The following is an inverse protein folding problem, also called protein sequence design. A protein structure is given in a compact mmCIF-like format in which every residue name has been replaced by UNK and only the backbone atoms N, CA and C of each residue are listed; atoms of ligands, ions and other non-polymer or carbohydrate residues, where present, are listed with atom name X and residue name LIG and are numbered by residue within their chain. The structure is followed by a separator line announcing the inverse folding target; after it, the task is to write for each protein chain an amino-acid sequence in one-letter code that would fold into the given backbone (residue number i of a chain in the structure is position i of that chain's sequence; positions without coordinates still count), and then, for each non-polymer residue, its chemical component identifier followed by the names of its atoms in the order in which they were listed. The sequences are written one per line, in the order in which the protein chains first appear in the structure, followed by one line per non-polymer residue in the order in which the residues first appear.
data_IF_834003250694
#
_entry.id   IF_834003250694
#
_cell.length_a   1.000
_cell.length_b   1.000
_cell.length_c   1.000
_cell.angle_alpha   90.00
_cell.angle_beta   90.00
_cell.angle_gamma   90.00
#
_symmetry.space_group_name_H-M   'P 1'
#
loop_
_entity.id
_entity.type
_entity.pdbx_description
1 polymer ?
#
# COMPACT_ATOMS: atom_id res chain seq x y z
N UNK A 1 -10.00 -13.07 -8.71
CA UNK A 1 -9.80 -11.69 -9.28
C UNK A 1 -10.06 -11.54 -11.14
N UNK A 2 -11.41 -10.21 -10.71
CA UNK A 2 -11.92 -9.60 -12.08
C UNK A 2 -11.23 -8.39 -12.09
N UNK A 3 -10.60 -8.60 -13.73
CA UNK A 3 -9.63 -7.10 -14.17
C UNK A 3 -11.08 -6.49 -14.43
N UNK A 4 -10.96 -4.83 -14.00
CA UNK A 4 -12.00 -3.82 -13.77
C UNK A 4 -11.42 -2.44 -14.66
N UNK A 5 -11.88 -1.84 -15.18
CA UNK A 5 -11.21 -0.48 -15.38
C UNK A 5 -11.62 0.50 -14.47
N UNK A 6 -10.32 0.76 -14.24
CA UNK A 6 -10.45 1.89 -12.66
C UNK A 6 -11.33 2.57 -12.46
N UNK A 7 -11.50 3.47 -13.99
CA UNK A 7 -12.51 4.93 -13.43
C UNK A 7 -14.06 3.98 -13.34
N UNK A 8 -13.95 3.21 -13.10
CA UNK A 8 -15.53 1.81 -12.67
C UNK A 8 -15.46 2.39 -11.12
N UNK A 9 -13.96 2.64 -10.42
CA UNK A 9 -14.07 2.73 -9.34
C UNK A 9 -15.15 3.26 -8.53
N UNK A 10 -15.99 3.08 -7.62
CA UNK A 10 -16.91 4.01 -7.05
C UNK A 10 -16.99 3.54 -5.43
N UNK A 11 -15.95 3.19 -5.10
CA UNK A 11 -15.21 2.99 -3.55
C UNK A 11 -15.35 4.28 -3.22
N UNK A 12 -15.98 4.93 -1.58
CA UNK A 12 -15.63 6.05 -0.88
C UNK A 12 -14.50 5.99 -0.53
N UNK A 13 -12.96 6.11 -1.01
CA UNK A 13 -12.01 6.59 -0.48
C UNK A 13 -11.10 6.85 0.58
N UNK A 14 -12.16 8.24 1.29
CA UNK A 14 -12.18 8.43 2.31
C UNK A 14 -12.29 7.15 3.74
N UNK A 15 -13.23 6.28 3.21
CA UNK A 15 -13.66 5.15 3.92
C UNK A 15 -12.56 4.00 3.46
N UNK A 16 -12.26 3.53 2.12
CA UNK A 16 -11.24 2.44 2.00
C UNK A 16 -10.18 2.55 2.76
N UNK A 17 -9.61 4.09 2.75
CA UNK A 17 -8.03 4.59 2.84
C UNK A 17 -8.22 4.81 4.48
N UNK A 18 -8.99 5.68 5.05
CA UNK A 18 -9.22 5.83 6.71
C UNK A 18 -9.72 4.86 7.81
N UNK A 19 -10.91 3.82 7.07
CA UNK A 19 -11.73 2.89 7.98
C UNK A 19 -10.89 1.53 7.69
N UNK A 20 -11.08 1.27 6.13
CA UNK A 20 -10.53 -0.43 5.92
C UNK A 20 -9.28 -0.46 5.73
N UNK A 21 -8.25 0.59 5.42
CA UNK A 21 -6.96 0.28 5.44
C UNK A 21 -6.63 -0.42 3.97
N UNK A 22 -4.98 -0.82 3.94
CA UNK A 22 -4.71 -1.04 2.74
C UNK A 22 -3.72 -2.16 3.24
N UNK A 23 -3.07 -3.07 2.66
CA UNK A 23 -1.40 -3.66 2.18
C UNK A 23 -0.87 -3.10 1.13
N UNK A 24 0.19 -2.74 1.27
CA UNK A 24 0.88 -1.98 0.33
C UNK A 24 2.14 -3.34 0.30
N UNK A 25 1.73 -3.66 -1.20
CA UNK A 25 3.29 -4.80 -1.45
C UNK A 25 3.78 -4.34 -2.21
N UNK A 26 5.03 -4.79 -2.38
CA UNK A 26 6.36 -5.12 -3.33
C UNK A 26 7.09 -6.17 -3.64
N UNK A 27 7.13 -6.49 -5.12
CA UNK A 27 8.07 -7.32 -4.86
C UNK A 27 7.45 -8.66 -6.34
N UNK A 28 8.21 -9.58 -6.08
CA UNK A 28 7.43 -10.89 -7.42
C UNK A 28 7.63 -11.84 -6.50
N UNK A 29 7.18 -13.14 -6.74
CA UNK A 29 6.81 -14.64 -6.65
C UNK A 29 8.33 -14.91 -5.46
N UNK A 30 9.08 -14.58 -6.09
CA UNK A 30 10.51 -14.83 -6.00
C UNK A 30 10.56 -14.22 -4.51
N UNK A 31 10.63 -12.98 -4.21
CA UNK A 31 11.11 -12.00 -3.27
C UNK A 31 9.49 -10.79 -3.17
N UNK A 32 8.46 -10.89 -1.93
CA UNK A 32 8.29 -9.85 -2.04
C UNK A 32 7.59 -9.36 -0.03
N UNK A 33 7.07 -8.50 0.11
CA UNK A 33 6.59 -8.22 1.46
C UNK A 33 5.33 -7.15 1.62
N UNK A 34 4.75 -7.46 2.40
CA UNK A 34 3.66 -6.30 2.53
C UNK A 34 4.01 -5.44 4.17
N UNK A 35 3.14 -4.39 3.81
CA UNK A 35 2.94 -3.87 5.21
C UNK A 35 1.23 -3.03 5.37
N UNK A 36 1.27 -3.03 6.29
CA UNK A 36 -0.69 -1.98 6.66
C UNK A 36 -0.44 -0.28 6.33
N UNK A 37 -0.78 0.31 5.72
CA UNK A 37 -0.91 1.93 5.33
C UNK A 37 -2.26 2.03 5.62
N UNK A 38 -2.99 2.81 6.07
CA UNK A 38 -4.20 3.62 6.19
C UNK A 38 -4.07 5.09 6.35
N UNK A 39 -3.06 5.91 5.44
CA UNK A 39 -3.03 7.21 5.00
C UNK A 39 -2.40 6.97 3.09
N UNK A 40 -2.93 7.76 2.28
CA UNK A 40 -3.03 7.62 0.91
C UNK A 40 -3.69 8.55 0.53
N UNK A 41 -4.05 8.65 -0.62
CA UNK A 41 -5.22 9.74 -1.49
C UNK A 41 -5.08 8.39 -3.39
N UNK A 42 -6.29 8.70 -3.86
CA UNK A 42 -6.59 7.87 -4.98
C UNK A 42 -6.96 9.91 -5.60
N UNK A 43 -6.26 9.46 -7.00
CA UNK A 43 -6.88 10.64 -7.95
C UNK A 43 -6.65 10.80 -9.40
N UNK A 44 -6.62 11.91 -10.07
CA UNK A 44 -6.09 12.12 -11.14
C UNK A 44 -4.92 13.21 -11.11
N UNK A 45 -3.90 12.62 -11.77
CA UNK A 45 -2.48 13.88 -12.16
C UNK A 45 -1.45 13.41 -12.94
N UNK A 46 -1.47 13.87 -14.28
CA UNK A 46 -0.68 13.96 -15.21
C UNK A 46 -1.46 13.02 -16.71
N UNK A 47 -2.58 13.64 -16.57
CA UNK A 47 -3.68 12.69 -17.68
C UNK A 47 -3.90 10.89 -17.03
N UNK A 48 -3.40 10.80 -15.79
CA UNK A 48 -3.53 9.13 -15.69
C UNK A 48 -4.32 9.32 -13.69
N UNK A 49 -4.82 8.30 -14.00
CA UNK A 49 -5.42 7.86 -12.69
C UNK A 49 -4.22 7.36 -11.80
N UNK A 50 -3.85 8.01 -10.64
CA UNK A 50 -2.98 7.88 -9.49
C UNK A 50 -3.65 7.56 -7.95
N UNK A 51 -2.58 6.83 -7.34
CA UNK A 51 -2.72 6.77 -5.58
C UNK A 51 -1.18 7.13 -5.19
N UNK A 52 -1.48 7.81 -4.43
CA UNK A 52 -0.20 8.66 -3.62
C UNK A 52 -0.13 7.60 -2.37
N UNK A 53 0.75 7.18 -1.92
CA UNK A 53 1.34 6.46 -0.64
C UNK A 53 2.54 6.89 -0.04
N UNK A 54 2.09 6.96 1.18
CA UNK A 54 3.27 7.07 2.53
C UNK A 54 3.77 6.10 3.42
N UNK A 55 5.18 5.68 2.91
CA UNK A 55 6.17 4.37 3.32
C UNK A 55 7.11 5.20 4.29
N UNK A 56 6.94 4.98 5.31
CA UNK A 56 8.54 5.09 6.27
C UNK A 56 9.26 4.19 5.98
N UNK A 57 10.49 4.67 5.44
CA UNK A 57 11.74 3.95 5.42
C UNK A 57 12.66 3.40 6.41
N UNK A 58 12.13 3.05 7.71
CA UNK A 58 12.26 1.95 8.08
C UNK A 58 11.57 0.93 7.97
N UNK A 59 10.56 0.44 7.03
CA UNK A 59 9.67 -0.31 7.02
C UNK A 59 10.12 -1.32 5.87
N UNK A 60 10.55 -2.45 6.44
CA UNK A 60 10.88 -3.41 5.56
C UNK A 60 10.72 -3.90 4.19
N UNK A 61 9.55 -3.67 4.08
CA UNK A 61 8.69 -3.37 2.57
C UNK A 61 9.35 -2.14 1.75
N UNK A 62 9.51 -0.92 2.54
CA UNK A 62 10.47 -0.23 1.54
C UNK A 62 11.51 -0.07 0.86
N UNK A 63 12.68 -0.64 1.31
CA UNK A 63 13.75 -1.30 0.28
C UNK A 63 13.29 -2.50 -0.82
N UNK A 64 12.28 -3.21 -0.51
CA UNK A 64 11.67 -3.76 -1.75
C UNK A 64 10.71 -3.02 -2.14
N UNK A 65 10.37 -1.83 -2.33
CA UNK A 65 9.44 -0.87 -2.93
C UNK A 65 10.26 0.06 -4.30
N UNK A 66 12.03 -0.05 -3.36
CA UNK A 66 12.71 1.21 -4.02
C UNK A 66 13.06 0.61 -4.70
N UNK A 67 13.79 -1.32 -4.88
CA UNK A 67 14.21 -1.77 -5.78
C UNK A 67 13.48 -2.49 -7.11
N UNK A 68 11.94 -2.24 -6.85
CA UNK A 68 10.87 -2.33 -7.88
C UNK A 68 10.38 -1.41 -8.23
N UNK A 69 9.68 -1.75 -10.20
CA UNK A 69 9.08 -0.52 -10.44
C UNK A 69 7.63 -0.35 -9.96
N UNK A 70 7.04 -2.07 -9.78
CA UNK A 70 5.40 -2.09 -9.45
C UNK A 70 5.44 -2.76 -7.70
N UNK A 71 4.18 -1.86 -7.35
CA UNK A 71 3.61 -2.16 -6.05
C UNK A 71 2.13 -2.67 -6.17
N UNK A 72 1.48 -3.53 -5.63
CA UNK A 72 -0.21 -3.72 -5.05
C UNK A 72 -0.78 -2.55 -3.96
N UNK A 73 -1.89 -2.45 -3.95
CA UNK A 73 -2.31 -1.57 -3.23
C UNK A 73 -3.54 -2.76 -2.85
N UNK A 74 -4.08 -3.26 -1.60
CA UNK A 74 -4.51 -4.26 -1.58
C UNK A 74 -5.50 -4.43 -0.20
N UNK A 75 -7.07 -4.47 -0.91
CA UNK A 75 -8.18 -3.41 0.37
C UNK A 75 -8.68 -5.16 0.46
N UNK A 76 -8.77 -5.71 2.07
CA UNK A 76 -9.19 -6.71 1.86
C UNK A 76 -10.61 -6.64 2.89
N UNK A 77 -11.69 -5.24 3.39
CA UNK A 77 -12.73 -5.00 3.48
C UNK A 77 -12.03 -4.90 5.06
N UNK A 78 -13.56 -5.17 6.21
CA UNK A 78 -13.34 -4.39 7.06
C UNK A 78 -13.98 -5.62 8.43
N UNK A 79 -13.78 -7.06 7.91
CA UNK A 79 -14.05 -7.84 8.24
C UNK A 79 -13.27 -8.14 9.94
N UNK A 80 -13.58 -8.88 10.87
CA UNK A 80 -12.45 -9.02 11.95
C UNK A 80 -11.11 -9.92 11.38
N UNK A 81 -11.42 -10.84 10.44
CA UNK A 81 -10.12 -11.79 9.64
C UNK A 81 -9.40 -10.61 9.46
N UNK A 82 -9.76 -10.01 8.40
CA UNK A 82 -9.03 -8.39 7.71
C UNK A 82 -8.52 -7.60 8.76
N UNK A 83 -9.13 -7.39 9.56
CA UNK A 83 -8.58 -6.72 10.84
C UNK A 83 -7.53 -7.19 11.76
N UNK A 84 -7.43 -8.30 11.89
CA UNK A 84 -6.02 -9.27 12.04
C UNK A 84 -5.22 -8.97 11.56
N UNK A 85 -5.09 -9.72 9.87
CA UNK A 85 -4.06 -9.26 8.85
C UNK A 85 -3.52 -8.11 9.17
N UNK A 86 -4.41 -7.01 8.91
CA UNK A 86 -4.00 -5.64 8.86
C UNK A 86 -2.98 -5.32 10.11
N UNK A 87 -3.52 -5.68 11.41
CA UNK A 87 -2.64 -5.12 12.60
C UNK A 87 -1.45 -6.29 12.68
N UNK A 88 -1.57 -7.18 12.51
CA UNK A 88 -0.10 -8.43 11.86
C UNK A 88 0.73 -7.50 11.20
N UNK A 89 0.59 -6.89 10.11
CA UNK A 89 1.16 -6.68 8.42
C UNK A 89 1.75 -5.41 9.25
N UNK A 90 0.58 -4.63 9.71
CA UNK A 90 0.97 -3.33 10.21
C UNK A 90 2.20 -3.56 11.35
N UNK A 91 2.65 -4.75 12.33
CA UNK A 91 3.01 -4.04 13.85
C UNK A 91 4.37 -5.06 13.64
N UNK A 92 4.23 -6.25 12.67
CA UNK A 92 5.37 -6.78 12.88
C UNK A 92 6.02 -6.73 11.39
N UNK A 93 7.64 -7.21 11.24
CA UNK A 93 8.73 -6.62 10.65
C UNK A 93 8.86 -8.29 9.46
N UNK A 94 8.88 -7.57 8.13
CA UNK A 94 8.97 -8.86 7.37
C UNK A 94 10.49 -9.75 7.48
N UNK A 95 11.39 -8.62 8.20
CA UNK A 95 12.47 -9.31 8.46
C UNK A 95 12.68 -10.55 9.49
N UNK A 96 11.38 -10.40 9.96
CA UNK A 96 11.50 -11.37 11.82
C UNK A 96 10.34 -12.23 11.35
N UNK A 97 9.34 -12.35 10.43
CA UNK A 97 8.30 -13.21 10.61
C UNK A 97 8.02 -13.23 8.77
N UNK A 98 7.69 -14.65 8.57
CA UNK A 98 6.64 -14.70 6.99
C UNK A 98 5.18 -14.55 7.40
N UNK A 99 5.03 -13.51 7.01
CA UNK A 99 3.97 -12.54 7.40
C UNK A 99 2.78 -13.51 6.56
N UNK A 100 2.66 -14.15 5.11
CA UNK A 100 2.22 -14.84 4.52
C UNK A 100 1.61 -16.45 5.16
N UNK A 101 2.45 -17.23 6.05
CA UNK A 101 2.15 -17.84 7.08
C UNK A 101 1.83 -17.67 8.28
N UNK A 102 1.82 -16.44 8.84
CA UNK A 102 1.25 -16.05 10.16
C UNK A 102 0.03 -15.60 9.91
N UNK A 103 -0.34 -15.43 8.80
CA UNK A 103 -1.70 -14.35 8.74
C UNK A 103 -2.37 -15.27 7.37
N UNK A 104 -2.06 -16.43 7.03
CA UNK A 104 -2.78 -16.97 6.16
C UNK A 104 -3.03 -16.69 4.56
N UNK A 105 -2.56 -15.57 4.23
CA UNK A 105 -2.91 -14.82 3.24
C UNK A 105 -2.40 -15.67 1.80
N UNK A 106 -3.05 -15.69 0.82
CA UNK A 106 -2.87 -16.45 -0.24
C UNK A 106 -2.51 -15.39 -1.84
N UNK A 107 -0.98 -15.37 -1.87
CA UNK A 107 -0.31 -14.73 -2.57
C UNK A 107 -0.93 -15.05 -4.33
N UNK A 108 -1.41 -14.01 -5.20
CA UNK A 108 -1.65 -14.15 -6.46
C UNK A 108 -0.71 -13.48 -7.53
N UNK A 109 -0.59 -13.50 -8.44
CA UNK A 109 0.80 -12.87 -9.21
C UNK A 109 -0.24 -11.87 -9.95
N UNK A 110 -0.24 -10.94 -10.17
CA UNK A 110 -0.61 -9.74 -11.33
C UNK A 110 -0.43 -9.50 -12.93
N UNK A 111 -0.52 -8.59 -13.68
CA UNK A 111 -0.70 -8.81 -15.18
C UNK A 111 0.93 -8.42 -15.07
N UNK A 112 1.51 -7.70 -14.28
CA UNK A 112 2.94 -7.05 -14.56
C UNK A 112 4.17 -7.81 -13.61
N UNK A 113 3.30 -9.40 -12.95
CA UNK A 113 3.92 -9.69 -11.97
C UNK A 113 4.52 -9.18 -10.53
N UNK A 114 3.66 -8.80 -10.28
CA UNK A 114 3.47 -8.01 -8.97
C UNK A 114 2.54 -8.92 -7.91
N UNK A 115 2.43 -8.92 -6.77
CA UNK A 115 2.18 -9.85 -5.58
C UNK A 115 0.63 -8.76 -5.46
N UNK A 116 -0.23 -9.80 -5.38
CA UNK A 116 -1.43 -9.34 -5.08
C UNK A 116 -2.34 -10.45 -4.01
N UNK A 117 -3.32 -10.72 -3.12
CA UNK A 117 -3.65 -11.57 -2.36
C UNK A 117 -5.40 -11.73 -2.35
N UNK A 118 -5.61 -13.31 -2.85
CA UNK A 118 -6.76 -13.93 -3.61
C UNK A 118 -8.04 -13.53 -1.97
N UNK A 119 -7.77 -13.29 -0.63
CA UNK A 119 -8.77 -12.22 -0.40
C UNK A 119 -8.84 -10.74 -0.50
N UNK A 120 -8.30 -10.27 -1.57
CA UNK A 120 -8.39 -8.80 -1.76
C UNK A 120 -9.67 -8.73 -2.26
N UNK A 121 -11.14 -7.91 -1.57
CA UNK A 121 -11.97 -7.12 -2.61
C UNK A 121 -11.76 -6.21 -3.71
N UNK A 122 -10.24 -5.67 -3.49
CA UNK A 122 -10.20 -4.93 -4.61
C UNK A 122 -8.62 -4.90 -4.45
N UNK A 123 -7.72 -4.79 -5.43
CA UNK A 123 -6.40 -4.60 -5.56
C UNK A 123 -6.33 -3.84 -6.97
N UNK A 124 -5.55 -2.64 -6.59
CA UNK A 124 -4.68 -1.70 -7.59
C UNK A 124 -3.35 -2.31 -8.18
N UNK A 125 -2.97 -2.28 -8.75
CA UNK A 125 -1.63 -2.80 -9.10
C UNK A 125 -0.65 -1.08 -9.97
N UNK A 126 -0.49 -1.09 -9.55
CA UNK A 126 0.57 0.34 -9.60
C UNK A 126 1.79 0.74 -9.64
N UNK A 127 2.11 1.45 -11.09
CA UNK A 127 3.37 1.30 -11.32
C UNK A 127 4.17 3.11 -10.91
N UNK A 128 5.45 3.26 -9.91
CA UNK A 128 6.51 4.40 -9.58
C UNK A 128 6.07 5.30 -10.79
N UNK A 129 5.69 6.51 -10.10
CA UNK A 129 5.89 7.64 -11.31
C UNK A 129 6.77 9.01 -10.92
N UNK A 130 6.87 9.01 -9.49
CA UNK A 130 7.17 10.50 -9.11
C UNK A 130 7.70 9.72 -7.65
N UNK A 131 9.13 10.08 -6.55
CA UNK A 131 9.22 10.03 -5.23
C UNK A 131 9.69 10.95 -4.69
N UNK A 132 9.17 11.50 -3.60
CA UNK A 132 9.34 12.59 -2.88
C UNK A 132 9.70 12.67 -1.51
N UNK A 133 10.30 13.16 -0.15
CA UNK A 133 10.29 12.91 0.82
C UNK A 133 9.79 14.13 1.76
N UNK A 134 8.71 13.66 2.87
CA UNK A 134 8.64 14.60 4.14
C UNK A 134 9.86 15.07 4.78
N UNK A 135 9.71 16.18 5.17
CA UNK A 135 11.15 17.16 5.75
C UNK A 135 10.52 18.33 6.55
N UNK A 136 11.25 18.43 8.00
CA UNK A 136 9.88 18.96 9.16
C UNK A 136 9.84 20.44 8.67
N UNK A 137 10.52 20.93 8.16
CA UNK A 137 10.45 22.29 7.25
C UNK A 137 9.77 22.95 6.50
N UNK A 138 9.10 21.59 5.43
CA UNK A 138 8.23 21.64 4.74
C UNK A 138 6.44 21.98 4.93
N UNK A 139 6.62 21.35 6.70
CA UNK A 139 5.23 21.17 7.35
C UNK A 139 5.04 23.00 7.33
N UNK A 140 3.75 23.44 7.45
CA UNK A 140 3.07 24.45 7.23
C UNK A 140 2.55 24.29 8.72
N UNK A 141 1.66 23.13 8.90
CA UNK A 141 0.84 23.13 10.24
C UNK A 141 2.04 21.88 11.19
N UNK A 142 2.60 22.94 12.19
CA UNK A 142 3.67 22.23 12.91
C UNK A 142 2.98 21.19 13.81
N UNK A 143 1.66 21.17 14.47
CA UNK A 143 0.91 20.64 15.18
C UNK A 143 1.20 18.95 14.52
N UNK A 144 1.36 18.58 13.13
CA UNK A 144 1.08 17.54 12.61
C UNK A 144 2.86 16.75 12.47
N UNK A 145 3.98 17.18 13.19
CA UNK A 145 4.87 16.93 13.50
C UNK A 145 5.21 15.93 14.70
N UNK A 146 3.71 15.96 15.46
CA UNK A 146 3.65 15.17 16.53
C UNK A 146 3.34 13.61 16.06
N UNK A 147 2.86 13.59 14.67
CA UNK A 147 2.91 11.96 14.37
C UNK A 147 4.30 11.35 13.63
N UNK A 148 5.48 12.22 14.11
CA UNK A 148 6.69 11.82 14.03
C UNK A 148 7.98 11.99 14.65
N UNK A 149 8.41 11.30 15.30
CA UNK A 149 9.35 11.48 16.60
C UNK A 149 10.27 10.46 16.75
N UNK A 150 10.47 10.22 18.08
CA UNK A 150 11.51 8.95 18.53
C UNK A 150 11.71 7.58 17.83
N UNK A 151 10.49 7.45 17.44
CA UNK A 151 9.93 6.26 16.87
C UNK A 151 10.04 5.76 15.31
N UNK A 152 10.17 6.96 14.51
CA UNK A 152 10.56 7.05 12.80
C UNK A 152 10.31 8.08 12.40
N UNK A 153 11.03 7.97 11.51
CA UNK A 153 11.38 9.31 10.11
C UNK A 153 10.33 9.61 9.29
N UNK A 154 10.51 10.31 8.87
CA UNK A 154 9.37 11.27 8.15
C UNK A 154 9.46 10.23 6.70
N UNK A 155 7.89 10.09 6.04
CA UNK A 155 7.37 9.32 5.30
C UNK A 155 8.34 9.60 3.80
N UNK A 156 8.04 8.60 3.24
CA UNK A 156 8.70 8.75 1.62
C UNK A 156 7.36 9.12 0.77
N UNK A 157 7.11 9.83 0.32
CA UNK A 157 5.84 9.92 -0.48
C UNK A 157 5.71 9.63 -2.16
N UNK A 158 5.34 8.60 -2.20
CA UNK A 158 5.54 7.92 -3.78
C UNK A 158 3.81 8.57 -4.65
N UNK A 159 4.02 8.81 -5.75
CA UNK A 159 3.11 9.04 -6.41
C UNK A 159 3.09 8.15 -7.69
N UNK A 160 2.37 6.67 -7.51
CA UNK A 160 2.33 5.57 -8.83
C UNK A 160 0.83 6.07 -9.40
N UNK A 161 0.65 5.34 -10.76
CA UNK A 161 -0.15 5.30 -11.61
C UNK A 161 -0.72 3.48 -11.64
N UNK A 162 -1.91 4.04 -11.47
CA UNK A 162 -2.53 2.33 -11.28
C UNK A 162 -2.71 1.98 -12.88
N UNK A 163 -2.26 0.66 -12.87
CA UNK A 163 -1.98 0.44 -13.77
C UNK A 163 -3.15 -0.51 -14.49
N UNK A 164 -3.41 -1.17 -13.26
CA UNK A 164 -4.50 -2.44 -13.12
C UNK A 164 -5.46 -1.95 -12.05
N UNK A 165 -6.82 -2.41 -11.89
CA UNK A 165 -7.27 -2.77 -10.92
C UNK A 165 -8.63 -3.63 -11.16
N UNK A 166 -8.42 -4.59 -10.44
CA UNK A 166 -8.78 -5.93 -9.55
C UNK A 166 -10.25 -6.19 -8.86
N UNK A 167 -11.27 -6.84 -9.02
CA UNK A 167 -12.30 -6.68 -8.05
C UNK A 167 -12.52 -8.44 -7.76
N UNK A 168 -13.13 -8.87 -6.35
CA UNK A 168 -13.52 -9.78 -6.59
C UNK A 168 -15.08 -10.11 -6.24
#
# INVERSE_FOLDING_TARGET
MEKINVKELNDNVFETIGKEWMLVCAGNKDHFNMMTASWGCLGWLWNKPVAVVFIRPERFTHGIIEENEFMTLSFLGNSEEARKIYNFCGSKSGRDFDKVKETGLIPVETDNGSIAFDQSRLTLECRKLYKDNMTAEKFLDKDLLQWYGAKGGFHDVYVVEITNAYKK
#
